data_IF_292024699337
#
_entry.id   IF_292024699337
#
_cell.length_a   1.000
_cell.length_b   1.000
_cell.length_c   1.000
_cell.angle_alpha   90.00
_cell.angle_beta   90.00
_cell.angle_gamma   90.00
#
_symmetry.space_group_name_H-M   'P 1'
#
loop_
_entity.id
_entity.type
_entity.pdbx_description
1 polymer ?
#
# COMPACT_ATOMS: atom_id res chain seq x y z
N UNK A 1 -8.89 -29.44 -5.63
CA UNK A 1 -7.58 -29.28 -5.12
C UNK A 1 -7.24 -27.81 -4.80
N UNK A 2 -6.51 -28.04 -3.92
CA UNK A 2 -6.05 -26.37 -3.24
C UNK A 2 -5.18 -25.40 -4.53
N UNK A 3 -5.08 -24.83 -5.86
CA UNK A 3 -4.23 -24.54 -6.90
C UNK A 3 -3.46 -23.58 -6.49
N UNK A 4 -2.74 -23.65 -5.98
CA UNK A 4 -1.74 -22.94 -4.73
C UNK A 4 -0.73 -22.00 -5.37
N UNK A 5 -1.03 -22.30 -6.87
CA UNK A 5 0.21 -22.02 -7.82
C UNK A 5 -0.72 -20.73 -8.85
N UNK A 6 -2.23 -20.56 -8.41
CA UNK A 6 -2.81 -19.62 -9.34
C UNK A 6 -3.23 -18.37 -7.79
N UNK A 7 -2.84 -18.57 -6.62
CA UNK A 7 -2.44 -17.62 -5.44
C UNK A 7 -1.18 -17.13 -5.84
N UNK A 8 -0.19 -17.77 -6.04
CA UNK A 8 1.48 -17.72 -6.24
C UNK A 8 0.88 -16.71 -7.47
N UNK A 9 0.37 -17.00 -8.92
CA UNK A 9 0.17 -15.89 -9.89
C UNK A 9 -0.40 -14.90 -9.78
N UNK A 10 -2.04 -14.63 -9.44
CA UNK A 10 -2.24 -13.60 -9.19
C UNK A 10 -1.55 -12.46 -7.90
N UNK A 11 -0.78 -13.32 -7.04
CA UNK A 11 0.16 -12.25 -6.32
C UNK A 11 0.99 -11.62 -7.01
N UNK A 12 2.11 -12.29 -7.91
CA UNK A 12 2.64 -12.28 -8.12
C UNK A 12 2.57 -10.91 -9.37
N UNK A 13 1.28 -11.12 -10.40
CA UNK A 13 0.63 -10.03 -11.01
C UNK A 13 0.31 -8.94 -10.56
N UNK A 14 0.02 -9.20 -8.98
CA UNK A 14 -0.64 -7.92 -7.97
C UNK A 14 0.50 -7.22 -7.44
N UNK A 15 1.57 -7.73 -7.45
CA UNK A 15 2.82 -7.01 -6.82
C UNK A 15 3.24 -6.25 -8.38
N UNK A 16 3.49 -6.96 -9.52
CA UNK A 16 4.00 -6.63 -10.40
C UNK A 16 3.17 -5.28 -11.06
N UNK A 17 2.33 -5.28 -11.07
CA UNK A 17 0.91 -4.05 -10.99
C UNK A 17 1.35 -3.28 -10.62
N UNK A 18 0.78 -3.29 -9.25
CA UNK A 18 1.39 -2.43 -8.04
C UNK A 18 2.80 -1.62 -8.50
N UNK A 19 4.19 -2.08 -8.64
CA UNK A 19 5.22 -1.45 -8.51
C UNK A 19 5.15 -0.90 -10.13
N UNK A 20 4.52 -1.25 -11.22
CA UNK A 20 4.33 -0.81 -12.82
C UNK A 20 3.50 0.69 -12.48
N UNK A 21 2.52 0.75 -11.57
CA UNK A 21 1.44 1.62 -11.30
C UNK A 21 2.47 3.18 -10.91
N UNK A 22 3.03 2.56 -9.28
CA UNK A 22 3.59 3.43 -8.77
C UNK A 22 4.75 3.92 -9.43
N UNK A 23 5.60 2.91 -10.14
CA UNK A 23 6.56 3.71 -11.02
C UNK A 23 6.37 4.45 -12.15
N UNK A 24 5.06 4.26 -12.46
CA UNK A 24 4.68 4.87 -13.70
C UNK A 24 3.83 6.57 -13.44
N UNK A 25 2.99 6.44 -12.06
CA UNK A 25 3.03 7.42 -11.45
C UNK A 25 4.09 8.53 -10.92
N UNK A 26 5.06 7.55 -10.77
CA UNK A 26 6.37 8.44 -10.62
C UNK A 26 6.85 9.17 -11.53
N UNK A 27 7.20 8.54 -12.50
CA UNK A 27 7.61 9.69 -13.59
C UNK A 27 6.55 10.37 -14.28
N UNK A 28 5.41 10.24 -14.64
CA UNK A 28 4.42 11.64 -14.57
C UNK A 28 4.73 12.53 -13.45
N UNK A 29 4.59 11.93 -12.01
CA UNK A 29 4.38 13.11 -11.16
C UNK A 29 5.78 13.46 -10.48
N UNK A 30 6.75 13.18 -11.29
CA UNK A 30 8.21 13.45 -9.88
C UNK A 30 8.33 15.22 -10.14
N UNK A 31 7.85 15.92 -10.75
CA UNK A 31 8.62 17.15 -11.17
C UNK A 31 6.86 18.12 -10.46
N UNK A 32 5.96 17.69 -10.73
CA UNK A 32 4.57 17.79 -10.37
C UNK A 32 4.50 17.74 -8.85
N UNK A 33 4.61 16.35 -8.24
CA UNK A 33 4.65 16.11 -6.68
C UNK A 33 5.62 17.02 -5.93
N UNK A 34 7.00 17.11 -6.43
CA UNK A 34 7.72 17.85 -5.90
C UNK A 34 6.99 19.55 -5.26
N UNK A 35 6.94 20.13 -6.67
CA UNK A 35 6.19 21.20 -7.01
C UNK A 35 4.58 21.30 -5.97
N UNK A 36 4.27 20.50 -6.05
CA UNK A 36 3.18 20.07 -4.86
C UNK A 36 3.17 20.08 -3.48
N UNK A 37 4.06 19.21 -2.60
CA UNK A 37 4.58 19.70 -1.79
C UNK A 37 5.08 20.86 -1.45
N UNK A 38 6.11 21.05 -1.85
CA UNK A 38 6.74 22.01 -1.93
C UNK A 38 5.54 23.75 -1.67
N UNK A 39 4.84 23.46 -2.31
CA UNK A 39 3.26 24.54 -2.24
C UNK A 39 2.56 24.35 -0.93
N UNK A 40 2.27 22.72 -0.57
CA UNK A 40 1.91 22.27 0.54
C UNK A 40 2.65 22.89 1.79
N UNK A 41 3.51 23.06 1.97
CA UNK A 41 4.34 23.37 2.74
C UNK A 41 4.20 24.63 3.92
N UNK A 42 3.62 25.51 3.27
CA UNK A 42 3.09 26.52 4.32
C UNK A 42 2.71 26.55 5.80
N UNK A 43 2.03 25.56 5.27
CA UNK A 43 1.33 25.34 7.13
C UNK A 43 1.19 23.72 7.44
N UNK A 44 1.21 23.22 8.58
CA UNK A 44 1.85 21.27 8.55
C UNK A 44 0.00 20.99 8.60
N UNK A 45 -0.99 21.46 8.83
CA UNK A 45 -2.00 21.45 8.49
C UNK A 45 -2.37 20.88 7.21
N UNK A 46 -2.12 21.99 6.16
CA UNK A 46 -1.89 21.77 4.61
C UNK A 46 -0.94 20.55 4.25
N UNK A 47 0.61 20.18 4.67
CA UNK A 47 1.45 19.38 4.21
C UNK A 47 1.02 17.68 5.22
N UNK A 48 -0.04 17.87 5.89
CA UNK A 48 -0.88 16.67 5.97
C UNK A 48 -1.90 16.19 5.10
N UNK A 49 -2.37 17.11 4.69
CA UNK A 49 -3.70 16.98 3.29
C UNK A 49 -2.89 16.38 2.21
N UNK A 50 -1.61 17.37 2.35
CA UNK A 50 -0.69 16.98 0.99
C UNK A 50 -0.42 15.80 1.41
N UNK A 51 0.09 14.97 2.37
CA UNK A 51 0.75 13.89 2.79
C UNK A 51 -0.62 12.73 2.42
N UNK A 52 -1.86 12.70 2.95
CA UNK A 52 -2.96 11.99 2.29
C UNK A 52 -3.04 11.99 0.74
N UNK A 53 -3.28 12.98 -0.13
CA UNK A 53 -3.37 13.64 -1.21
C UNK A 53 -2.13 12.74 -2.20
N UNK A 54 -1.11 13.03 -1.65
CA UNK A 54 0.11 12.42 -2.60
C UNK A 54 0.36 10.83 -2.48
N UNK A 55 -0.06 10.16 -1.07
CA UNK A 55 -0.05 8.98 -1.39
C UNK A 55 -0.89 8.02 -1.84
N UNK A 56 -2.65 8.59 -2.13
CA UNK A 56 -3.48 8.04 -2.32
C UNK A 56 -3.19 7.88 -4.15
N UNK A 57 -2.67 9.40 -4.30
CA UNK A 57 -2.32 9.11 -5.76
C UNK A 57 -0.99 8.78 -6.63
N UNK A 58 0.12 8.41 -5.08
CA UNK A 58 1.15 7.38 -5.76
C UNK A 58 0.93 6.52 -5.57
N UNK A 59 0.35 6.00 -4.67
CA UNK A 59 -0.19 4.32 -3.92
C UNK A 59 1.12 3.82 -2.92
N UNK A 60 1.67 4.72 -2.64
CA UNK A 60 2.81 4.14 -1.64
C UNK A 60 3.55 5.45 -0.86
N UNK A 61 3.03 5.19 0.52
CA UNK A 61 3.45 5.99 1.75
C UNK A 61 5.14 5.81 1.64
N UNK A 62 6.22 5.12 1.10
CA UNK A 62 7.26 4.39 1.58
C UNK A 62 7.72 5.66 0.36
N UNK A 63 7.15 5.73 -0.64
CA UNK A 63 8.08 6.58 -1.82
C UNK A 63 7.89 8.00 -1.45
N UNK A 64 6.58 8.32 -0.97
CA UNK A 64 6.42 10.01 -0.32
C UNK A 64 7.08 10.70 0.79
N UNK A 65 7.31 8.91 1.79
CA UNK A 65 8.29 9.33 3.25
C UNK A 65 9.62 9.87 2.95
N UNK A 66 10.21 8.44 1.26
CA UNK A 66 11.11 8.59 0.89
C UNK A 66 12.23 9.86 0.66
N UNK A 67 10.96 10.39 -0.30
CA UNK A 67 11.10 11.74 -0.99
C UNK A 67 11.29 13.21 -0.05
N UNK A 68 10.01 12.62 1.32
CA UNK A 68 10.26 13.93 2.38
C UNK A 68 11.78 13.74 3.11
N UNK A 69 11.92 12.27 3.59
CA UNK A 69 13.55 12.60 3.55
C UNK A 69 14.54 13.39 3.27
N UNK A 70 14.39 13.03 2.00
CA UNK A 70 15.45 13.91 0.59
C UNK A 70 15.40 15.16 1.13
N UNK A 71 14.05 15.71 1.35
CA UNK A 71 13.88 17.50 0.93
C UNK A 71 14.23 17.74 2.31
N UNK A 72 13.83 17.19 3.77
CA UNK A 72 14.27 17.51 4.95
C UNK A 72 15.73 18.13 4.65
N UNK A 73 16.27 16.81 4.63
CA UNK A 73 17.63 16.58 4.53
C UNK A 73 18.69 17.71 3.68
N UNK A 74 18.05 18.52 2.53
CA UNK A 74 18.23 19.13 2.07
C UNK A 74 17.92 20.42 2.42
N UNK A 75 17.16 20.48 3.76
CA UNK A 75 16.37 22.15 4.10
C UNK A 75 15.45 22.56 3.10
N UNK A 76 14.80 22.02 2.00
CA UNK A 76 13.80 22.39 0.93
C UNK A 76 12.46 22.43 1.96
N UNK A 77 12.30 21.52 3.38
CA UNK A 77 11.09 21.80 3.82
C UNK A 77 11.54 21.25 5.21
N UNK A 78 10.58 22.15 6.08
CA UNK A 78 10.43 22.32 7.30
C UNK A 78 10.19 21.36 8.18
N UNK A 79 11.39 20.93 9.17
CA UNK A 79 10.80 19.45 9.60
C UNK A 79 9.63 18.95 10.22
N UNK A 80 8.41 20.09 10.90
CA UNK A 80 7.16 20.22 10.92
C UNK A 80 6.39 20.12 10.52
N UNK A 81 6.42 19.99 8.99
CA UNK A 81 5.87 20.01 7.59
C UNK A 81 6.16 18.63 7.07
N UNK A 82 7.43 17.86 7.18
CA UNK A 82 7.23 16.96 7.06
C UNK A 82 6.88 15.60 7.68
N UNK A 83 6.90 16.11 9.25
CA UNK A 83 6.05 15.36 9.85
C UNK A 83 4.43 15.35 9.25
N UNK A 84 3.90 16.38 9.04
CA UNK A 84 3.06 16.62 8.69
C UNK A 84 2.40 15.56 7.49
N UNK A 85 3.02 15.55 6.36
CA UNK A 85 2.79 15.06 5.15
C UNK A 85 2.98 13.33 5.46
N UNK A 86 4.38 12.69 6.58
CA UNK A 86 4.35 11.17 6.80
C UNK A 86 2.71 10.88 7.63
N UNK A 87 2.55 11.66 8.34
CA UNK A 87 1.35 11.38 8.99
C UNK A 87 0.04 11.19 8.37
N UNK A 88 -0.38 12.39 7.55
CA UNK A 88 -1.18 12.52 6.63
C UNK A 88 -0.59 11.12 5.58
N UNK A 89 0.50 10.32 5.22
CA UNK A 89 0.71 9.22 3.87
C UNK A 89 0.27 8.55 4.90
N UNK A 90 0.37 7.91 5.84
CA UNK A 90 -0.47 6.86 6.87
C UNK A 90 -1.98 6.84 6.62
N UNK A 91 -2.86 8.26 6.86
CA UNK A 91 -3.77 7.85 6.35
C UNK A 91 -4.02 7.68 4.77
N UNK A 92 -3.16 8.22 3.97
CA UNK A 92 -3.77 8.04 2.53
C UNK A 92 -3.57 6.16 2.26
N UNK A 93 -2.70 5.58 2.75
CA UNK A 93 -2.29 4.35 2.21
C UNK A 93 -3.53 3.36 2.57
N UNK A 94 -4.52 4.03 3.51
CA UNK A 94 -5.74 2.99 3.38
C UNK A 94 -6.73 3.11 2.84
N UNK A 95 -6.53 4.09 1.85
CA UNK A 95 -7.40 3.66 0.06
C UNK A 95 -6.91 2.86 -0.50
N UNK A 96 -5.63 2.16 -0.42
CA UNK A 96 -5.63 0.99 -1.10
C UNK A 96 -6.53 -0.43 -0.43
N UNK A 97 -6.74 0.12 0.86
CA UNK A 97 -8.24 -1.65 1.07
C UNK A 97 -9.31 -0.87 0.68
N UNK A 98 -9.68 0.43 0.54
CA UNK A 98 -11.38 0.57 -0.06
C UNK A 98 -11.26 0.85 -1.71
N UNK A 99 -10.04 0.78 -2.29
CA UNK A 99 -9.98 0.48 -3.70
C UNK A 99 -10.46 -1.27 -3.75
N UNK A 100 -10.13 -2.11 -2.90
CA UNK A 100 -9.76 -3.21 -2.86
C UNK A 100 -10.90 -3.53 -2.65
N UNK A 101 -11.60 -3.73 -1.65
CA UNK A 101 -13.21 -3.84 -1.15
C UNK A 101 -14.29 -3.49 -1.93
N UNK A 102 -14.42 -2.45 -2.09
CA UNK A 102 -15.49 -1.32 -3.25
C UNK A 102 -14.80 -1.79 -4.84
N UNK A 103 -14.05 -1.65 -5.15
CA UNK A 103 -13.50 -2.32 -6.67
C UNK A 103 -13.29 -3.67 -7.26
N UNK A 104 -12.86 -4.54 -6.18
CA UNK A 104 -12.55 -5.50 -6.52
C UNK A 104 -12.88 -6.79 -6.07
N UNK A 105 -13.71 -6.48 -5.13
CA UNK A 105 -14.87 -7.64 -4.41
C UNK A 105 -16.68 -7.56 -4.61
N UNK A 106 -16.63 -5.99 -4.70
CA UNK A 106 -18.47 -5.22 -5.43
C UNK A 106 -18.20 -5.32 -6.67
N UNK A 107 -17.49 -5.16 -7.32
CA UNK A 107 -17.96 -5.39 -9.23
C UNK A 107 -16.91 -6.56 -9.86
N UNK A 108 -17.48 -7.18 -11.01
CA UNK A 108 -17.05 -7.93 -11.92
C UNK A 108 -16.00 -7.72 -12.41
N UNK A 109 -14.50 -8.04 -11.42
CA UNK A 109 -13.51 -7.82 -11.85
C UNK A 109 -12.95 -7.68 -13.72
N UNK A 110 -13.43 -8.55 -14.45
CA UNK A 110 -13.68 -8.90 -15.58
C UNK A 110 -14.18 -7.58 -16.68
N UNK A 111 -15.61 -7.34 -15.85
CA UNK A 111 -15.69 -5.69 -16.67
C UNK A 111 -14.75 -4.23 -15.92
N UNK A 112 -14.03 -4.87 -15.33
CA UNK A 112 -13.23 -3.08 -14.61
C UNK A 112 -11.93 -3.73 -15.68
N UNK A 113 -11.43 -4.66 -15.77
CA UNK A 113 -10.01 -5.09 -16.07
C UNK A 113 -10.01 -5.08 -17.38
N UNK A 114 -10.61 -5.91 -18.02
CA UNK A 114 -10.77 -5.70 -20.03
C UNK A 114 -10.98 -4.53 -20.08
N UNK A 115 -11.43 -3.53 -20.19
CA UNK A 115 -11.33 -2.03 -20.56
C UNK A 115 -9.95 -1.41 -20.49
N UNK A 116 -9.79 -1.03 -19.07
CA UNK A 116 -8.57 -1.00 -18.97
C UNK A 116 -7.41 -1.45 -19.56
N UNK A 117 -7.71 -2.78 -19.83
CA UNK A 117 -6.45 -3.09 -20.73
C UNK A 117 -6.36 -2.75 -21.97
N UNK A 118 -7.86 -3.22 -22.70
CA UNK A 118 -7.89 -2.64 -24.08
C UNK A 118 -7.69 -0.96 -24.59
N UNK A 119 -7.93 -0.06 -22.71
CA UNK A 119 -7.40 1.33 -23.27
C UNK A 119 -5.83 1.57 -22.99
N UNK A 120 -5.32 0.71 -22.48
CA UNK A 120 -3.62 0.52 -22.06
C UNK A 120 -2.79 0.32 -23.26
N UNK A 121 -3.96 -0.59 -23.90
CA UNK A 121 -3.21 -1.55 -25.57
C UNK A 121 -3.69 0.09 -26.42
N UNK A 122 -4.83 0.49 -26.87
CA UNK A 122 -5.11 1.63 -27.27
C UNK A 122 -4.24 2.97 -27.26
N UNK A 123 -3.64 2.91 -26.51
CA UNK A 123 -2.84 4.19 -25.46
C UNK A 123 -1.18 4.19 -25.97
N UNK A 124 -0.89 2.51 -25.89
CA UNK A 124 0.12 2.13 -26.11
C UNK A 124 0.86 2.51 -27.24
N UNK A 125 -0.52 2.18 -28.43
CA UNK A 125 -0.24 2.37 -30.12
C UNK A 125 0.45 3.46 -30.05
N UNK A 126 -0.30 4.49 -29.98
CA UNK A 126 0.04 5.98 -30.05
C UNK A 126 0.69 6.78 -28.85
N UNK A 127 1.78 5.56 -28.18
CA UNK A 127 2.46 6.65 -27.55
C UNK A 127 3.62 6.89 -27.93
N UNK A 128 4.54 6.42 -28.94
CA UNK A 128 5.69 6.32 -29.82
C UNK A 128 6.04 7.98 -29.89
N UNK A 129 7.15 7.80 -29.42
CA UNK A 129 8.36 8.73 -28.85
C UNK A 129 7.45 9.78 -27.97
N UNK A 130 6.20 9.54 -27.51
CA UNK A 130 5.60 10.37 -25.97
C UNK A 130 5.78 9.58 -24.64
N UNK A 131 7.12 9.93 -24.02
CA UNK A 131 7.26 9.51 -22.06
C UNK A 131 5.76 9.53 -21.51
N UNK A 132 5.22 11.04 -21.73
CA UNK A 132 3.75 10.93 -20.82
C UNK A 132 2.87 9.63 -21.17
N UNK A 133 2.67 9.68 -22.70
CA UNK A 133 1.83 8.64 -23.22
C UNK A 133 1.80 7.31 -22.65
N UNK A 134 3.10 7.07 -22.87
CA UNK A 134 3.88 6.08 -22.23
C UNK A 134 3.35 5.14 -20.77
N UNK A 135 4.23 6.02 -20.27
CA UNK A 135 3.58 6.09 -18.92
C UNK A 135 1.50 6.10 -18.46
N UNK A 136 0.80 6.82 -18.99
CA UNK A 136 -0.18 6.62 -19.04
C UNK A 136 -0.75 5.00 -19.14
N UNK A 137 0.08 5.12 -20.03
CA UNK A 137 -0.55 3.36 -21.27
C UNK A 137 -0.13 2.33 -19.78
N UNK A 138 1.08 2.60 -19.05
CA UNK A 138 1.50 1.42 -18.42
C UNK A 138 0.64 1.21 -16.96
N UNK A 139 -0.05 2.87 -16.70
CA UNK A 139 -1.21 2.98 -15.83
C UNK A 139 -2.20 2.29 -15.84
N UNK A 140 -2.41 2.21 -17.15
CA UNK A 140 -3.97 1.29 -17.32
C UNK A 140 -3.79 0.07 -17.60
N UNK A 141 -2.89 -0.28 -18.09
CA UNK A 141 -1.93 -1.51 -18.02
C UNK A 141 -2.13 -2.58 -16.65
N UNK A 142 -1.37 -1.77 -16.03
CA UNK A 142 -1.43 -1.70 -14.24
C UNK A 142 -2.46 -1.95 -13.33
N UNK A 143 -3.58 -1.35 -13.41
CA UNK A 143 -4.96 -1.09 -13.22
C UNK A 143 -5.22 -2.41 -13.88
N UNK A 144 -5.58 -2.40 -14.93
CA UNK A 144 -6.23 -3.94 -15.48
C UNK A 144 -5.24 -5.26 -14.83
N UNK A 145 -4.41 -5.66 -14.60
CA UNK A 145 -3.25 -6.54 -14.06
C UNK A 145 -3.34 -6.88 -12.41
N UNK A 146 -3.41 -5.59 -12.04
CA UNK A 146 -4.04 -6.12 -10.42
C UNK A 146 -5.25 -6.47 -10.02
N UNK A 147 -6.03 -6.10 -10.75
CA UNK A 147 -7.60 -6.63 -11.07
C UNK A 147 -7.55 -8.38 -11.26
N UNK A 148 -7.09 -8.46 -11.88
CA UNK A 148 -7.00 -9.86 -12.51
C UNK A 148 -6.39 -10.87 -11.37
N UNK A 149 -5.08 -9.90 -11.12
CA UNK A 149 -4.15 -10.80 -10.02
C UNK A 149 -5.15 -10.74 -8.77
N UNK A 150 -5.92 -10.00 -8.61
CA UNK A 150 -7.10 -9.93 -7.06
C UNK A 150 -8.02 -11.28 -7.52
N UNK A 151 -8.56 -11.25 -8.49
CA UNK A 151 -9.25 -12.65 -9.43
C UNK A 151 -8.63 -13.73 -8.58
N UNK A 152 -7.58 -13.91 -8.80
CA UNK A 152 -7.11 -15.55 -9.17
C UNK A 152 -6.54 -15.64 -7.65
N UNK A 153 -6.61 -14.48 -6.70
CA UNK A 153 -5.87 -14.44 -5.06
C UNK A 153 -7.38 -15.12 -4.65
N UNK A 154 -8.68 -14.46 -4.80
CA UNK A 154 -10.15 -14.71 -5.00
C UNK A 154 -10.06 -16.23 -4.75
N UNK A 155 -10.08 -16.21 -6.25
CA UNK A 155 -11.15 -18.03 -6.37
C UNK A 155 -10.17 -19.04 -5.82
N UNK A 156 -8.85 -18.53 -5.38
CA UNK A 156 -7.56 -19.60 -4.81
C UNK A 156 -8.28 -19.81 -3.70
N UNK A 157 -8.30 -18.53 -2.51
CA UNK A 157 -8.76 -18.32 -1.09
C UNK A 157 -9.97 -18.63 -1.31
N UNK A 158 -10.92 -18.92 -1.88
CA UNK A 158 -12.07 -19.35 -1.73
C UNK A 158 -12.42 -21.10 -1.73
N UNK A 159 -11.06 -21.48 -2.74
CA UNK A 159 -11.16 -23.10 -2.96
C UNK A 159 -10.45 -23.52 -1.52
N UNK A 160 -9.72 -22.57 -0.72
CA UNK A 160 -9.13 -22.72 0.57
C UNK A 160 -9.81 -22.51 1.91
N UNK A 161 -10.97 -21.40 1.58
CA UNK A 161 -11.65 -21.89 2.48
C UNK A 161 -12.98 -22.91 3.20
N UNK A 162 -13.23 -23.56 1.16
CA UNK A 162 -14.26 -24.39 0.99
C UNK A 162 -13.51 -25.61 1.23
N UNK A 163 -12.18 -25.90 2.01
CA UNK A 163 -11.61 -27.30 2.08
C UNK A 163 -11.43 -27.68 3.66
N UNK A 164 -11.41 -28.52 4.08
CA UNK A 164 -11.64 -29.25 5.46
C UNK A 164 -10.05 -28.44 6.85
N UNK A 165 -9.36 -27.64 5.63
CA UNK A 165 -8.64 -27.31 6.11
C UNK A 165 -8.07 -26.27 7.01
N UNK A 166 -9.47 -25.16 6.43
CA UNK A 166 -9.68 -24.14 6.83
C UNK A 166 -9.35 -23.48 8.25
N UNK A 167 -9.73 -24.59 9.40
CA UNK A 167 -9.37 -24.38 10.65
C UNK A 167 -7.87 -24.31 11.19
N UNK A 168 -7.22 -25.01 10.96
CA UNK A 168 -5.91 -24.67 11.07
C UNK A 168 -5.26 -23.91 11.11
N UNK A 169 -5.46 -22.70 10.65
CA UNK A 169 -5.22 -20.97 10.71
C UNK A 169 -5.87 -20.37 11.79
N UNK A 170 -6.68 -20.80 12.57
CA UNK A 170 -7.49 -20.18 13.26
C UNK A 170 -7.10 -20.58 14.74
N UNK A 171 -6.02 -20.78 15.50
CA UNK A 171 -5.68 -21.37 16.36
C UNK A 171 -4.57 -20.76 17.18
N UNK A 172 -4.31 -19.35 16.61
CA UNK A 172 -3.37 -18.78 16.96
C UNK A 172 -3.58 -17.22 17.65
N UNK A 173 -2.82 -17.00 19.24
CA UNK A 173 -3.10 -15.87 19.43
C UNK A 173 -2.36 -14.80 18.62
N UNK A 174 -3.78 -13.96 18.63
CA UNK A 174 -3.85 -12.41 17.74
C UNK A 174 -2.42 -12.10 17.45
N UNK A 175 -2.00 -11.75 18.50
CA UNK A 175 -0.58 -11.30 18.21
C UNK A 175 0.70 -11.74 17.28
N UNK A 176 0.00 -13.50 16.83
CA UNK A 176 1.34 -13.51 16.20
C UNK A 176 0.83 -13.40 14.64
N UNK A 177 -0.39 -13.42 14.64
CA UNK A 177 -0.71 -12.43 12.96
C UNK A 177 -0.18 -10.80 13.09
N UNK A 178 -0.26 -10.09 14.10
CA UNK A 178 0.57 -8.83 14.15
C UNK A 178 2.40 -9.02 14.12
N UNK A 179 3.01 -9.64 14.37
CA UNK A 179 3.78 -10.11 14.38
C UNK A 179 4.44 -10.93 12.66
N UNK A 180 3.49 -11.04 11.99
CA UNK A 180 3.11 -11.92 11.15
C UNK A 180 3.09 -10.79 9.62
N UNK A 181 2.71 -10.30 9.94
CA UNK A 181 2.29 -8.78 9.05
C UNK A 181 3.44 -8.02 9.36
N UNK A 182 3.86 -7.96 10.39
CA UNK A 182 5.07 -6.61 10.56
C UNK A 182 6.56 -7.82 9.70
N UNK A 183 7.03 -8.77 10.18
CA UNK A 183 7.85 -9.36 9.18
C UNK A 183 7.60 -9.31 7.57
N UNK A 184 6.56 -9.68 7.19
CA UNK A 184 6.33 -9.94 5.93
C UNK A 184 6.16 -8.80 5.30
N UNK A 185 5.62 -7.52 5.89
CA UNK A 185 5.99 -6.30 5.12
C UNK A 185 6.95 -5.58 5.61
N UNK A 186 8.27 -5.24 5.75
CA UNK A 186 9.33 -5.16 6.48
C UNK A 186 10.31 -6.08 5.25
N UNK A 187 10.65 -7.38 5.08
CA UNK A 187 10.87 -7.71 3.82
C UNK A 187 10.42 -7.55 2.45
N UNK A 188 9.01 -7.35 2.39
CA UNK A 188 8.24 -7.33 0.79
C UNK A 188 8.32 -5.65 0.92
N UNK A 189 8.44 -4.90 1.74
CA UNK A 189 8.20 -3.92 1.84
C UNK A 189 7.26 -3.11 1.16
N UNK A 190 6.30 -3.61 1.19
CA UNK A 190 5.02 -3.15 0.58
C UNK A 190 3.58 -3.47 1.47
N UNK A 191 2.96 -2.68 2.45
CA UNK A 191 1.95 -3.02 3.10
C UNK A 191 0.61 -2.76 2.55
N UNK A 192 0.63 -2.18 1.23
CA UNK A 192 -0.32 -2.48 0.20
C UNK A 192 -0.72 -4.09 -0.60
N UNK A 193 0.29 -4.80 -0.50
CA UNK A 193 0.20 -5.77 -1.08
C UNK A 193 -0.06 -6.92 -0.34
N UNK A 194 0.14 -6.52 1.20
CA UNK A 194 -0.17 -7.17 2.58
C UNK A 194 -1.44 -6.98 2.62
N UNK A 195 -1.50 -5.64 2.26
CA UNK A 195 -3.20 -5.44 2.96
C UNK A 195 -4.61 -6.41 1.74
N UNK A 196 -3.82 -6.28 0.45
CA UNK A 196 -4.55 -7.29 -0.82
C UNK A 196 -4.41 -8.70 -0.02
N UNK A 197 -4.02 -9.14 0.51
CA UNK A 197 -3.69 -10.71 0.82
C UNK A 197 -4.52 -11.13 2.02
N UNK A 198 -4.20 -10.00 3.23
CA UNK A 198 -5.36 -9.92 4.48
C UNK A 198 -7.02 -9.78 3.72
N UNK A 199 -7.19 -8.90 2.81
CA UNK A 199 -8.65 -8.67 2.56
C UNK A 199 -8.82 -10.01 1.68
N UNK A 200 -8.37 -10.14 0.47
CA UNK A 200 -8.89 -11.91 0.27
C UNK A 200 -9.01 -13.14 1.36
N UNK A 201 -8.15 -12.99 1.51
CA UNK A 201 -8.30 -14.21 3.06
C UNK A 201 -9.46 -13.83 4.17
N UNK A 202 -9.78 -12.93 4.32
CA UNK A 202 -11.12 -11.97 4.90
C UNK A 202 -12.23 -12.35 4.16
N UNK A 203 -12.34 -12.23 2.78
CA UNK A 203 -13.00 -12.21 1.84
C UNK A 203 -13.35 -13.07 2.10
N UNK A 204 -12.49 -14.38 1.92
CA UNK A 204 -13.00 -15.66 1.60
C UNK A 204 -13.18 -16.89 3.09
N UNK A 205 -13.66 -15.69 4.26
CA UNK A 205 -13.58 -16.30 5.69
C UNK A 205 -12.41 -17.13 6.19
N UNK A 206 -11.44 -17.30 5.03
CA UNK A 206 -10.17 -18.13 6.00
C UNK A 206 -9.53 -17.41 6.79
N UNK A 207 -10.08 -15.72 7.45
CA UNK A 207 -9.18 -15.33 8.43
C UNK A 207 -10.57 -14.73 9.25
N UNK A 208 -10.46 -14.32 10.22
CA UNK A 208 -11.08 -14.10 11.41
C UNK A 208 -11.37 -12.10 11.10
N UNK A 209 -12.14 -11.60 10.79
CA UNK A 209 -11.96 -9.81 11.36
C UNK A 209 -10.37 -9.60 12.00
N UNK A 210 -10.81 -9.87 13.08
CA UNK A 210 -9.91 -9.79 14.65
C UNK A 210 -8.42 -9.87 13.83
N UNK A 211 -8.53 -10.99 13.60
CA UNK A 211 -6.86 -11.53 13.22
C UNK A 211 -6.41 -10.45 11.90
N UNK A 212 -7.38 -10.31 10.74
CA UNK A 212 -7.20 -9.65 9.97
C UNK A 212 -6.63 -8.15 10.01
N UNK A 213 -7.06 -7.64 11.03
CA UNK A 213 -6.91 -6.10 11.65
C UNK A 213 -5.24 -6.29 12.23
N UNK A 214 -5.34 -7.42 13.09
CA UNK A 214 -3.94 -7.44 13.71
C UNK A 214 -3.24 -7.69 12.63
N UNK A 215 -2.97 -8.50 11.63
CA UNK A 215 -2.00 -8.29 10.35
C UNK A 215 -1.50 -6.88 9.74
N UNK A 216 -2.93 -6.20 9.60
CA UNK A 216 -2.99 -4.79 9.15
C UNK A 216 -2.29 -4.01 10.09
N UNK A 217 -2.46 -4.10 11.28
CA UNK A 217 -1.61 -3.13 12.21
C UNK A 217 -0.15 -3.52 12.09
N UNK A 218 -0.26 -5.01 11.81
CA UNK A 218 2.01 -5.31 11.60
C UNK A 218 2.16 -4.48 10.81
N UNK A 219 1.39 -4.79 9.29
CA UNK A 219 2.01 -4.43 8.28
C UNK A 219 2.41 -2.71 8.09
N UNK A 220 1.56 -2.09 8.64
CA UNK A 220 1.52 -0.63 8.66
C UNK A 220 2.99 -0.42 9.66
N UNK A 221 3.15 -0.93 10.73
CA UNK A 221 4.57 -0.58 11.26
C UNK A 221 5.78 -1.32 10.57
N UNK A 222 5.15 -2.84 9.89
CA UNK A 222 6.33 -3.24 9.12
C UNK A 222 6.61 -1.81 8.04
N UNK A 223 6.30 -0.96 7.20
CA UNK A 223 6.52 0.01 6.66
C UNK A 223 7.60 0.66 7.31
N UNK A 224 7.48 0.74 8.43
CA UNK A 224 8.79 1.74 8.90
C UNK A 224 9.56 1.68 8.74
N UNK A 225 9.90 0.24 8.36
CA UNK A 225 11.36 -0.19 8.23
C UNK A 225 12.24 0.64 7.00
N UNK A 226 11.53 0.88 5.80
CA UNK A 226 11.60 1.58 5.34
C UNK A 226 12.34 3.01 4.96
N UNK A 227 11.44 3.38 6.30
CA UNK A 227 11.62 4.66 6.30
C UNK A 227 13.08 4.53 7.11
N UNK A 228 13.29 4.12 8.10
CA UNK A 228 14.46 3.71 8.66
C UNK A 228 15.96 3.57 7.69
N UNK A 229 15.76 2.34 6.54
CA UNK A 229 16.33 2.24 5.63
C UNK A 229 16.55 3.58 4.92
N UNK A 230 15.82 4.24 4.72
CA UNK A 230 16.13 5.44 3.82
C UNK A 230 16.62 6.32 4.84
N UNK A 231 16.86 6.31 6.00
CA UNK A 231 17.32 7.45 6.94
C UNK A 231 18.47 6.92 7.02
N UNK A 232 19.42 6.15 6.29
CA UNK A 232 20.84 5.88 6.67
C UNK A 232 21.65 5.93 6.07
N UNK A 233 22.43 6.88 6.80
CA UNK A 233 24.05 7.52 6.11
C UNK A 233 23.16 9.07 5.92
N UNK A 234 22.44 9.63 6.50
CA UNK A 234 21.63 10.97 6.02
C UNK A 234 22.10 11.81 7.46
N UNK A 235 21.29 13.09 7.11
CA UNK A 235 21.72 14.12 8.12
C UNK A 235 20.71 13.87 9.30
N UNK A 236 21.25 14.54 10.29
CA UNK A 236 20.46 14.89 11.68
C UNK A 236 18.57 14.82 11.57
N UNK A 237 18.43 15.34 10.67
CA UNK A 237 17.35 16.02 10.31
C UNK A 237 16.19 14.61 9.76
N UNK A 238 17.25 13.82 8.73
CA UNK A 238 16.02 12.52 8.42
C UNK A 238 16.08 11.22 9.36
N UNK A 239 17.07 11.38 9.95
CA UNK A 239 17.28 10.31 11.20
C UNK A 239 15.97 11.23 12.31
N UNK A 240 15.99 11.85 12.63
CA UNK A 240 14.90 12.49 13.65
C UNK A 240 13.56 12.30 13.14
N UNK A 241 13.45 12.16 11.47
CA UNK A 241 11.93 12.17 10.78
C UNK A 241 12.07 10.89 11.17
N UNK A 242 12.77 10.22 10.72
CA UNK A 242 12.23 8.37 10.58
C UNK A 242 12.30 7.98 12.10
N UNK A 243 13.04 8.44 13.26
CA UNK A 243 12.35 8.11 15.23
C UNK A 243 11.24 8.32 14.63
N UNK A 244 10.58 9.62 14.57
CA UNK A 244 9.17 10.21 14.51
C UNK A 244 8.13 9.39 14.05
N UNK A 245 8.39 9.27 12.87
CA UNK A 245 7.59 7.84 12.14
C UNK A 245 7.33 6.57 13.02
N UNK A 246 8.65 6.10 13.18
CA UNK A 246 8.64 5.30 13.71
C UNK A 246 7.81 4.93 14.98
N UNK A 247 8.09 6.01 15.81
CA UNK A 247 7.37 5.96 17.53
C UNK A 247 5.79 6.40 16.99
N UNK A 248 5.67 7.21 16.30
CA UNK A 248 4.46 7.29 15.91
C UNK A 248 3.21 6.40 15.18
N UNK A 249 4.22 5.53 14.22
CA UNK A 249 3.39 4.13 14.12
C UNK A 249 3.58 3.29 15.47
N UNK A 250 4.35 2.81 15.86
CA UNK A 250 5.03 2.14 17.20
C UNK A 250 3.43 2.46 18.82
N UNK A 251 3.37 3.57 18.72
CA UNK A 251 2.04 4.17 19.49
C UNK A 251 0.92 4.08 18.98
N UNK A 252 0.41 4.10 17.98
CA UNK A 252 -0.83 4.21 17.19
C UNK A 252 -0.76 2.57 16.79
N UNK A 253 -0.36 1.86 16.58
CA UNK A 253 -0.94 0.33 16.30
C UNK A 253 -0.86 -0.41 17.55
N UNK A 254 0.24 -0.30 18.51
CA UNK A 254 -0.07 -0.42 20.00
C UNK A 254 -1.18 0.10 20.56
N UNK A 255 -1.67 1.31 20.46
CA UNK A 255 -2.95 1.58 21.21
C UNK A 255 -4.38 0.90 19.77
N UNK A 256 -4.55 0.78 18.89
CA UNK A 256 -5.02 0.18 18.02
C UNK A 256 -5.35 -1.15 18.18
N UNK A 257 -4.25 -1.85 18.33
CA UNK A 257 -4.47 -3.57 18.82
C UNK A 257 -4.94 -3.58 20.13
N UNK A 258 -4.54 -2.43 21.16
CA UNK A 258 -5.42 -2.96 22.59
C UNK A 258 -6.71 -2.63 22.27
N UNK A 259 -6.82 -1.72 21.32
CA UNK A 259 -8.61 -1.12 21.26
C UNK A 259 -9.59 -1.72 20.75
N UNK A 260 -8.48 -2.98 19.62
CA UNK A 260 -9.59 -4.20 18.39
C UNK A 260 -10.64 -4.51 19.34
N UNK A 261 -10.53 -5.18 20.59
CA UNK A 261 -11.55 -5.93 21.07
C UNK A 261 -12.39 -5.20 21.66
N UNK A 262 -12.51 -3.72 22.00
CA UNK A 262 -13.62 -3.16 22.27
C UNK A 262 -14.41 -2.48 20.93
N UNK A 263 -13.47 -2.42 19.58
CA UNK A 263 -13.91 -2.08 18.62
C UNK A 263 -14.77 -2.96 17.61
N UNK A 264 -14.82 -3.90 18.02
CA UNK A 264 -15.17 -5.41 17.06
C UNK A 264 -15.75 -6.21 18.28
N UNK A 265 -16.10 -5.85 19.40
CA UNK A 265 -16.32 -7.01 20.55
C UNK A 265 -18.45 -6.51 20.25
#
# INVERSE_FOLDING_TARGET
MIDLWKFGAGLGLFITAMNMLETSLRQLGTKTLRNFLERLTNSTWKSFLGGIVATTVLQSSSIVTLMVLAFVGSGLIPMQNALGIIFGSNIGTTFTGWMVTLLGFKVDIETLALPLLALAGLIHIFSYGTKRLTQVSLIFAALGLLFIGLDFMKDSMAAVANSSQSLVLAQYPSFYYFIFGFIVTAIIQSSSAMMVVVLTALNAQALSLFDAAAIVLGADLGTTITTVLGAVGGSSARKQIALAHVLFNVVTDSIAYLTLPLLMG
#
